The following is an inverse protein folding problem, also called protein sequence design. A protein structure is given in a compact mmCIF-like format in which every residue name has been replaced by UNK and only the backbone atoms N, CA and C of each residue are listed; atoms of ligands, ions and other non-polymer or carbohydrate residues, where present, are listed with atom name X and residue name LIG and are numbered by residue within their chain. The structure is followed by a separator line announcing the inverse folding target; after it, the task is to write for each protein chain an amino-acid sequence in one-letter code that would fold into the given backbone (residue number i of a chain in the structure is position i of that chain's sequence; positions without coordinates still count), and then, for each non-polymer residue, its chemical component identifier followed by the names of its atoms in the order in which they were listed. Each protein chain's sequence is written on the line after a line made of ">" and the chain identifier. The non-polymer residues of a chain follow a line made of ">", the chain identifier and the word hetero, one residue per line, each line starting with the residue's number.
data_IF_484425967259
#
_entry.id   IF_484425967259
#
_cell.length_a   1.000
_cell.length_b   1.000
_cell.length_c   1.000
_cell.angle_alpha   90.00
_cell.angle_beta   90.00
_cell.angle_gamma   90.00
#
_symmetry.space_group_name_H-M   'P 1'
#
loop_
_entity.id
_entity.type
_entity.pdbx_description
1 polymer ?
#
# COMPACT_ATOMS: atom_id res chain seq x y z
N UNK A 1 1.47 -27.04 11.16
CA UNK A 1 0.93 -25.61 10.78
C UNK A 1 1.80 -24.60 11.44
N UNK A 2 1.93 -23.11 10.81
CA UNK A 2 2.03 -21.70 11.83
C UNK A 2 1.25 -21.36 12.77
N UNK A 3 1.93 -21.18 14.09
CA UNK A 3 1.27 -20.49 15.08
C UNK A 3 1.45 -19.81 15.53
N UNK A 4 0.59 -18.61 16.28
CA UNK A 4 1.04 -17.44 17.44
C UNK A 4 2.30 -17.48 17.57
N UNK A 5 3.09 -16.34 17.45
CA UNK A 5 4.03 -15.89 17.97
C UNK A 5 5.47 -16.45 16.28
N UNK A 6 5.01 -17.30 15.55
CA UNK A 6 6.07 -17.18 14.96
C UNK A 6 6.21 -16.65 13.47
N UNK A 7 7.01 -16.44 13.25
CA UNK A 7 7.57 -15.60 11.85
C UNK A 7 6.52 -15.50 10.27
N UNK A 8 5.80 -15.31 10.14
CA UNK A 8 5.13 -15.96 8.87
C UNK A 8 6.02 -16.27 7.62
N UNK A 9 5.74 -17.58 7.15
CA UNK A 9 6.47 -18.31 6.15
C UNK A 9 6.38 -17.12 4.94
N UNK A 10 6.97 -16.49 4.07
CA UNK A 10 7.11 -15.71 3.20
C UNK A 10 7.16 -16.53 1.63
N UNK A 11 6.32 -15.79 0.84
CA UNK A 11 5.62 -16.01 -0.07
C UNK A 11 5.57 -15.38 -1.63
N UNK A 12 5.76 -15.53 -2.79
CA UNK A 12 5.26 -14.89 -3.74
C UNK A 12 3.99 -15.53 -5.00
N UNK A 13 3.10 -15.23 -4.94
CA UNK A 13 2.35 -16.06 -5.75
C UNK A 13 1.84 -14.56 -6.71
N UNK A 14 1.15 -15.81 -8.11
CA UNK A 14 0.53 -14.96 -8.91
C UNK A 14 -1.02 -14.60 -8.44
N UNK A 15 -1.92 -13.42 -9.20
CA UNK A 15 -2.59 -12.82 -7.78
C UNK A 15 -3.46 -12.25 -9.16
N UNK A 16 -4.83 -12.11 -8.74
CA UNK A 16 -6.09 -11.98 -9.20
C UNK A 16 -5.90 -10.27 -8.35
N UNK A 17 -5.62 -9.08 -8.97
CA UNK A 17 -6.11 -7.71 -7.97
C UNK A 17 -6.47 -6.82 -8.71
N UNK A 18 -7.71 -6.81 -8.08
CA UNK A 18 -8.51 -5.22 -8.66
C UNK A 18 -8.90 -5.60 -10.47
N UNK A 19 -9.37 -7.03 -10.58
CA UNK A 19 -9.25 -7.77 -12.03
C UNK A 19 -7.93 -7.80 -12.83
N UNK A 20 -7.49 -7.64 -12.43
CA UNK A 20 -5.63 -7.46 -12.95
C UNK A 20 -4.90 -8.41 -12.75
N UNK A 21 -3.83 -9.45 -13.98
CA UNK A 21 -3.15 -10.38 -13.17
C UNK A 21 -1.61 -9.84 -12.89
N UNK A 22 -1.70 -9.96 -11.62
CA UNK A 22 0.20 -9.74 -11.25
C UNK A 22 0.27 -10.60 -10.24
N UNK A 23 1.96 -10.77 -9.83
CA UNK A 23 2.23 -11.10 -8.99
C UNK A 23 2.46 -10.50 -7.51
N UNK A 24 2.11 -11.01 -6.20
CA UNK A 24 1.75 -10.46 -5.35
C UNK A 24 2.62 -11.49 -4.41
N UNK A 25 3.58 -10.94 -3.35
CA UNK A 25 4.45 -10.79 -2.30
C UNK A 25 3.81 -10.72 -1.06
N UNK A 26 4.30 -11.52 0.32
CA UNK A 26 3.77 -11.13 1.36
C UNK A 26 4.42 -10.43 1.85
N UNK A 27 6.04 -9.76 1.54
CA UNK A 27 6.76 -8.20 1.65
C UNK A 27 6.46 -7.29 1.04
N UNK A 28 5.64 -7.34 -0.14
CA UNK A 28 4.90 -5.88 -0.52
C UNK A 28 3.87 -5.11 0.61
N UNK A 29 3.24 -6.10 1.79
CA UNK A 29 2.37 -5.69 2.76
C UNK A 29 3.05 -5.35 4.31
N UNK A 30 3.95 -5.83 4.33
CA UNK A 30 4.77 -6.07 5.65
C UNK A 30 5.63 -4.71 5.41
N UNK A 31 5.53 -4.21 6.99
CA UNK A 31 5.76 -2.84 7.47
C UNK A 31 5.38 -2.05 7.04
N UNK A 32 3.95 -1.81 6.49
CA UNK A 32 2.46 -1.05 6.20
C UNK A 32 1.67 -1.80 6.43
N UNK A 33 0.89 -2.60 6.76
CA UNK A 33 -0.39 -3.16 6.50
C UNK A 33 -0.17 -4.31 7.98
N UNK A 34 -0.82 -4.33 8.57
CA UNK A 34 -1.43 -6.05 9.48
C UNK A 34 -2.19 -6.34 8.03
N UNK A 35 -1.77 -7.88 8.19
CA UNK A 35 -2.06 -8.76 6.92
C UNK A 35 -3.41 -9.78 7.25
N UNK A 36 -4.30 -10.08 6.66
CA UNK A 36 -5.22 -11.23 7.22
C UNK A 36 -5.22 -12.11 6.05
N UNK A 37 -4.16 -13.39 6.51
CA UNK A 37 -3.71 -14.26 5.01
C UNK A 37 -5.05 -14.92 5.22
N UNK A 38 -6.39 -15.26 4.68
CA UNK A 38 -7.31 -16.47 4.37
C UNK A 38 -7.49 -17.62 3.36
N UNK A 39 -6.96 -18.52 3.81
CA UNK A 39 -6.83 -19.54 3.35
C UNK A 39 -8.15 -20.25 3.04
N UNK A 40 -8.92 -20.76 1.79
CA UNK A 40 -10.09 -21.72 1.85
C UNK A 40 -9.82 -22.73 0.73
N UNK A 41 -10.81 -23.80 1.04
CA UNK A 41 -10.56 -24.81 0.25
C UNK A 41 -10.58 -24.98 -1.30
N UNK A 42 -11.23 -23.57 -2.01
CA UNK A 42 -11.81 -23.62 -3.44
C UNK A 42 -13.04 -22.70 -3.25
N UNK A 43 -12.89 -21.99 -4.89
CA UNK A 43 -13.73 -20.83 -5.50
C UNK A 43 -15.32 -22.32 -6.14
N UNK A 44 -16.11 -21.56 -5.43
CA UNK A 44 -17.47 -22.27 -5.81
C UNK A 44 -17.69 -23.50 -5.43
N UNK A 45 -17.05 -23.37 -3.79
CA UNK A 45 -17.45 -24.35 -3.09
C UNK A 45 -18.48 -24.31 -2.41
N UNK A 46 -19.86 -25.10 -2.07
CA UNK A 46 -20.90 -24.75 -1.86
C UNK A 46 -20.38 -24.58 -0.15
N UNK A 47 -19.40 -24.80 0.22
CA UNK A 47 -19.51 -24.24 1.58
C UNK A 47 -18.91 -22.97 2.07
N UNK A 48 -18.86 -22.18 0.51
CA UNK A 48 -18.53 -20.72 0.26
C UNK A 48 -19.59 -19.86 -0.42
N UNK A 49 -20.77 -20.30 -1.07
CA UNK A 49 -21.80 -20.28 -2.05
C UNK A 49 -22.67 -19.38 -1.90
N UNK A 50 -22.78 -18.58 -0.64
CA UNK A 50 -24.10 -17.74 -0.67
C UNK A 50 -23.66 -16.33 0.51
N UNK A 51 -22.77 -17.08 1.23
CA UNK A 51 -22.64 -16.12 2.77
C UNK A 51 -20.58 -16.36 2.98
N UNK A 52 -19.82 -16.07 2.00
CA UNK A 52 -18.48 -16.62 1.55
C UNK A 52 -17.72 -16.08 2.84
N UNK A 53 -17.35 -16.50 4.00
CA UNK A 53 -16.17 -16.19 5.01
C UNK A 53 -15.24 -14.97 4.15
N UNK A 54 -15.00 -14.95 2.81
CA UNK A 54 -13.94 -13.47 2.36
C UNK A 54 -14.53 -12.35 1.96
N UNK A 55 -16.54 -12.46 2.09
CA UNK A 55 -17.12 -11.41 2.06
C UNK A 55 -17.16 -10.67 3.90
N UNK A 56 -17.33 -11.30 4.56
CA UNK A 56 -16.79 -11.27 5.87
C UNK A 56 -15.74 -10.68 6.54
N UNK A 57 -14.67 -11.25 5.57
CA UNK A 57 -13.27 -10.71 5.92
C UNK A 57 -13.21 -9.69 4.94
N UNK A 58 -13.53 -9.18 4.01
CA UNK A 58 -13.13 -8.50 3.45
C UNK A 58 -14.05 -7.18 3.69
N UNK A 59 -14.85 -7.18 4.86
CA UNK A 59 -15.22 -5.72 5.98
C UNK A 59 -14.05 -4.95 6.64
N UNK A 60 -12.91 -6.19 6.64
CA UNK A 60 -11.37 -5.83 6.98
C UNK A 60 -10.63 -4.65 6.52
N UNK A 61 -10.65 -4.77 4.74
CA UNK A 61 -10.24 -3.95 4.14
C UNK A 61 -10.49 -2.96 4.34
N UNK A 62 -12.27 -2.07 5.15
CA UNK A 62 -12.70 -0.73 5.38
C UNK A 62 -11.28 -0.29 6.65
N UNK A 63 -10.53 -0.88 6.69
CA UNK A 63 -9.47 -0.24 8.10
C UNK A 63 -8.15 -0.03 6.85
N UNK A 64 -7.65 1.55 6.73
CA UNK A 64 -6.98 1.92 6.10
C UNK A 64 -5.33 0.88 5.91
N UNK A 65 -4.92 0.06 7.07
CA UNK A 65 -3.77 -0.11 7.55
C UNK A 65 -4.20 -1.75 7.61
N UNK A 66 -5.11 -2.45 7.49
CA UNK A 66 -5.41 -4.02 7.11
C UNK A 66 -5.67 -4.59 5.50
N UNK A 67 -4.91 -5.41 5.19
CA UNK A 67 -4.58 -6.13 4.17
C UNK A 67 -5.34 -7.11 4.32
N UNK A 68 -6.22 -7.73 3.26
CA UNK A 68 -6.70 -9.09 2.99
C UNK A 68 -6.43 -9.85 1.96
N UNK A 69 -5.56 -10.73 1.85
CA UNK A 69 -5.24 -11.80 0.80
C UNK A 69 -6.14 -13.40 1.38
N UNK A 70 -6.75 -13.39 0.01
CA UNK A 70 -7.42 -14.86 -0.12
C UNK A 70 -6.64 -15.41 -0.99
N UNK A 71 -6.24 -17.14 -0.33
CA UNK A 71 -5.45 -18.06 -0.97
C UNK A 71 -6.13 -19.23 -0.84
N UNK A 72 -6.13 -19.68 -2.36
CA UNK A 72 -6.77 -21.07 -2.59
C UNK A 72 -5.71 -22.03 -4.06
N UNK A 73 -6.39 -23.15 -3.68
CA UNK A 73 -5.47 -23.66 -4.97
C UNK A 73 -6.20 -23.78 -6.42
N UNK A 74 -6.75 -22.69 -6.75
CA UNK A 74 -7.29 -22.23 -7.98
C UNK A 74 -6.56 -21.56 -8.76
N UNK A 75 -6.90 -21.29 -10.05
CA UNK A 75 -6.37 -20.41 -11.18
C UNK A 75 -6.93 -19.52 -11.41
N UNK A 76 -5.69 -18.60 -11.54
CA UNK A 76 -6.47 -16.99 -11.84
C UNK A 76 -7.90 -16.93 -13.22
N UNK A 77 -7.89 -17.57 -13.56
CA UNK A 77 -9.10 -17.54 -14.05
C UNK A 77 -10.20 -18.51 -13.73
N UNK A 78 -10.22 -19.17 -12.55
CA UNK A 78 -11.02 -19.24 -11.76
C UNK A 78 -11.37 -18.06 -10.86
N UNK A 79 -10.67 -17.70 -9.80
CA UNK A 79 -10.57 -16.35 -9.08
C UNK A 79 -11.50 -15.07 -10.40
N UNK A 80 -11.31 -14.87 -11.21
CA UNK A 80 -11.49 -14.15 -12.24
C UNK A 80 -13.11 -14.01 -12.08
N UNK A 81 -13.90 -15.34 -12.28
CA UNK A 81 -15.14 -15.39 -12.24
C UNK A 81 -15.78 -15.63 -10.73
N UNK A 82 -14.97 -16.04 -10.28
CA UNK A 82 -15.62 -16.48 -8.70
C UNK A 82 -15.68 -14.56 -7.71
N UNK A 83 -14.49 -13.70 -8.10
CA UNK A 83 -14.19 -12.66 -7.79
C UNK A 83 -15.57 -12.05 -8.41
N UNK A 84 -16.25 -11.62 -9.72
CA UNK A 84 -17.27 -10.83 -10.27
C UNK A 84 -18.00 -11.83 -9.87
N UNK A 85 -18.53 -13.21 -9.90
CA UNK A 85 -19.73 -13.96 -8.94
C UNK A 85 -20.10 -13.07 -7.85
N UNK A 86 -19.62 -13.28 -6.87
CA UNK A 86 -19.29 -12.81 -5.85
C UNK A 86 -19.24 -11.19 -5.13
N UNK A 87 -18.77 -10.42 -6.12
CA UNK A 87 -18.40 -8.98 -6.05
C UNK A 87 -16.98 -8.68 -4.88
N UNK A 88 -16.28 -9.46 -5.16
CA UNK A 88 -15.18 -9.56 -4.36
C UNK A 88 -13.96 -8.91 -4.71
N UNK A 89 -13.68 -7.76 -4.05
CA UNK A 89 -12.55 -6.64 -4.01
C UNK A 89 -11.37 -6.94 -3.33
N UNK A 90 -11.26 -7.99 -2.99
CA UNK A 90 -9.69 -8.74 -1.89
C UNK A 90 -8.79 -9.56 -3.11
N UNK A 91 -7.56 -9.13 -3.05
CA UNK A 91 -6.78 -10.23 -3.71
C UNK A 91 -6.98 -11.18 -3.69
N UNK A 92 -6.79 -11.97 -4.85
CA UNK A 92 -7.22 -13.37 -4.89
C UNK A 92 -5.87 -14.51 -5.32
N UNK A 93 -5.05 -15.10 -4.80
CA UNK A 93 -3.38 -15.76 -4.81
C UNK A 93 -3.65 -17.12 -4.85
N UNK A 94 -3.47 -17.55 -6.02
CA UNK A 94 -3.05 -18.80 -7.04
C UNK A 94 -2.15 -19.68 -6.62
N UNK A 95 -2.14 -20.38 -5.18
CA UNK A 95 -1.25 -21.77 -4.82
C UNK A 95 -1.61 -23.15 -5.66
N UNK A 96 -1.43 -22.98 -7.19
CA UNK A 96 -1.91 -24.25 -7.85
C UNK A 96 -1.36 -25.43 -7.30
N UNK A 97 -0.25 -24.97 -6.56
CA UNK A 97 0.89 -26.42 -6.14
C UNK A 97 0.92 -26.47 -4.46
N UNK A 98 -0.22 -25.70 -3.97
CA UNK A 98 -0.11 -25.94 -2.42
C UNK A 98 1.12 -25.89 -1.72
N UNK A 99 1.77 -24.78 -2.01
CA UNK A 99 3.20 -24.62 -1.70
C UNK A 99 3.52 -23.44 -0.46
N UNK A 100 2.22 -22.64 -0.67
CA UNK A 100 2.46 -21.82 0.49
C UNK A 100 1.33 -22.43 1.91
N UNK A 101 0.59 -22.74 1.35
CA UNK A 101 -0.23 -24.31 2.02
C UNK A 101 0.52 -24.78 2.86
N UNK A 102 1.31 -25.55 2.37
CA UNK A 102 2.02 -26.75 2.76
C UNK A 102 3.24 -25.74 3.74
N UNK A 103 3.72 -24.81 3.24
CA UNK A 103 4.29 -23.81 4.64
C UNK A 103 3.78 -23.75 5.78
N UNK A 104 2.54 -23.18 5.47
CA UNK A 104 1.72 -22.42 6.51
C UNK A 104 0.87 -23.92 7.51
N UNK A 105 1.00 -24.89 6.73
CA UNK A 105 1.01 -26.31 7.13
C UNK A 105 -0.29 -26.28 7.43
N UNK A 106 -1.33 -25.77 6.57
CA UNK A 106 -2.83 -25.80 6.21
C UNK A 106 -3.51 -26.62 4.40
N UNK A 107 -2.31 -27.47 4.44
CA UNK A 107 -2.51 -28.47 3.25
C UNK A 107 -2.71 -30.09 3.88
N UNK A 108 -3.90 -30.55 3.56
CA UNK A 108 -4.47 -32.18 3.99
C UNK A 108 -4.69 -33.05 2.84
N UNK A 109 -4.70 -34.38 3.09
CA UNK A 109 -4.83 -35.10 2.40
C UNK A 109 -6.33 -35.56 3.07
N UNK A 110 -7.51 -35.56 2.27
CA UNK A 110 -8.87 -36.51 2.65
C UNK A 110 -8.46 -38.23 2.88
N UNK A 111 -9.74 -38.19 3.09
CA UNK A 111 -10.06 -40.13 2.91
C UNK A 111 -9.74 -40.31 1.75
N UNK A 112 -9.93 -40.23 0.19
CA UNK A 112 -10.23 -40.49 -0.48
C UNK A 112 -8.63 -40.25 -1.45
N UNK A 113 -7.64 -39.57 -0.75
CA UNK A 113 -6.70 -39.20 -1.42
C UNK A 113 -6.35 -38.56 -1.99
N UNK A 114 -7.34 -36.99 -2.35
CA UNK A 114 -7.66 -35.75 -2.95
C UNK A 114 -6.48 -34.36 -2.04
N UNK A 115 -5.80 -33.61 -2.41
CA UNK A 115 -4.90 -32.92 -1.74
C UNK A 115 -6.20 -31.52 -1.59
N UNK A 116 -5.96 -31.10 -0.48
CA UNK A 116 -6.65 -30.13 -0.39
C UNK A 116 -6.13 -29.01 0.93
N UNK A 117 -6.91 -27.81 0.91
CA UNK A 117 -6.13 -26.63 1.37
C UNK A 117 -7.31 -26.70 2.88
N UNK A 118 -7.01 -26.59 3.97
CA UNK A 118 -7.62 -26.35 5.20
C UNK A 118 -8.24 -24.80 5.01
N UNK A 119 -9.25 -24.69 5.86
CA UNK A 119 -10.01 -23.32 5.66
C UNK A 119 -9.03 -22.31 7.05
N UNK A 120 -8.64 -21.65 6.60
CA UNK A 120 -7.66 -21.37 7.77
C UNK A 120 -7.31 -19.57 7.45
N UNK A 121 -7.25 -18.80 9.25
CA UNK A 121 -6.89 -17.65 8.61
C UNK A 121 -5.69 -17.52 9.89
N UNK A 122 -4.29 -16.69 9.40
CA UNK A 122 -4.03 -15.74 10.09
C UNK A 122 -3.92 -14.67 9.79
N UNK A 123 -3.31 -13.75 10.98
CA UNK A 123 -3.00 -12.18 11.61
C UNK A 123 -1.74 -12.05 11.34
N UNK A 124 -0.94 -11.57 10.40
CA UNK A 124 0.45 -11.18 10.61
C UNK A 124 0.41 -9.81 10.70
N UNK A 125 1.23 -9.46 11.52
CA UNK A 125 1.51 -8.28 11.95
C UNK A 125 2.38 -7.19 10.91
N UNK A 126 3.01 -5.94 10.70
CA UNK A 126 3.60 -5.37 10.03
C UNK A 126 5.34 -6.13 9.95
N UNK A 127 5.60 -6.62 11.46
CA UNK A 127 7.04 -7.35 11.42
C UNK A 127 7.31 -8.54 10.43
N UNK A 128 5.77 -9.07 10.47
CA UNK A 128 5.64 -10.76 9.75
C UNK A 128 5.87 -11.72 10.39
N UNK A 129 4.89 -11.29 12.03
CA UNK A 129 5.01 -12.13 13.43
C UNK A 129 3.62 -12.58 13.28
N UNK A 130 2.89 -13.64 13.34
CA UNK A 130 1.78 -14.16 13.41
C UNK A 130 0.90 -14.17 14.94
N UNK A 131 -0.02 -13.03 14.27
CA UNK A 131 -0.84 -12.26 16.04
C UNK A 131 -1.89 -13.56 16.08
N UNK A 132 -2.08 -13.97 15.02
CA UNK A 132 -3.62 -14.93 15.04
C UNK A 132 -3.26 -16.07 14.10
N UNK A 133 -3.30 -17.53 14.80
CA UNK A 133 -3.71 -18.43 13.70
C UNK A 133 -4.69 -19.56 14.18
N UNK A 134 -5.63 -19.47 13.39
CA UNK A 134 -6.53 -20.63 13.22
C UNK A 134 -6.88 -21.64 11.95
N UNK A 135 -7.41 -22.56 12.18
CA UNK A 135 -7.52 -23.37 10.83
C UNK A 135 -8.12 -24.80 11.00
N UNK A 136 -9.21 -25.28 10.37
CA UNK A 136 -10.03 -26.34 10.29
C UNK A 136 -10.22 -27.14 9.05
N UNK A 137 -10.73 -28.47 9.47
CA UNK A 137 -10.97 -29.41 8.09
C UNK A 137 -12.33 -29.88 8.09
N UNK A 138 -12.87 -29.06 8.99
CA UNK A 138 -14.57 -29.28 8.51
C UNK A 138 -14.86 -27.50 7.71
N UNK A 139 -15.12 -28.04 6.47
CA UNK A 139 -15.55 -26.99 5.23
C UNK A 139 -16.48 -25.92 5.61
N UNK A 140 -17.37 -26.13 6.81
CA UNK A 140 -18.71 -25.42 6.90
C UNK A 140 -18.03 -25.00 8.15
N UNK A 141 -17.37 -25.23 8.71
CA UNK A 141 -17.12 -23.73 10.63
C UNK A 141 -16.07 -22.51 9.93
N UNK A 142 -16.35 -21.52 10.06
CA UNK A 142 -16.27 -20.35 9.74
C UNK A 142 -15.26 -19.90 10.92
N UNK A 143 -14.37 -18.80 10.25
CA UNK A 143 -13.71 -18.20 11.58
C UNK A 143 -14.38 -17.47 12.64
N UNK A 144 -13.80 -17.47 13.82
CA UNK A 144 -13.96 -16.66 15.03
C UNK A 144 -13.98 -14.69 14.26
N UNK A 145 -15.03 -13.66 13.89
CA UNK A 145 -14.01 -12.79 13.46
C UNK A 145 -14.40 -11.80 14.61
N UNK A 146 -14.53 -11.91 16.20
CA UNK A 146 -14.02 -11.03 17.08
C UNK A 146 -12.86 -11.24 17.94
N UNK A 147 -12.40 -12.50 17.37
CA UNK A 147 -10.93 -12.89 17.88
C UNK A 147 -10.01 -12.73 17.09
N UNK A 148 -10.81 -12.56 15.50
CA UNK A 148 -9.29 -11.88 14.28
C UNK A 148 -9.12 -10.14 14.25
N UNK A 149 -10.83 -9.53 15.20
CA UNK A 149 -10.83 -7.80 15.71
C UNK A 149 -9.63 -8.24 17.04
N UNK A 150 -9.95 -8.61 17.90
CA UNK A 150 -8.70 -8.79 19.10
C UNK A 150 -7.83 -8.37 18.25
N UNK A 151 -7.07 -9.73 17.86
CA UNK A 151 -5.61 -9.69 17.33
C UNK A 151 -5.28 -8.60 16.20
N UNK A 152 -6.38 -8.14 15.80
CA UNK A 152 -5.46 -6.92 14.76
C UNK A 152 -5.68 -5.43 15.60
N UNK A 153 -6.26 -5.43 16.41
CA UNK A 153 -6.42 -4.69 17.81
C UNK A 153 -4.92 -4.43 18.80
N UNK A 154 -4.69 -5.77 19.08
CA UNK A 154 -3.59 -5.91 19.71
C UNK A 154 -2.14 -5.89 19.05
N UNK A 155 -2.14 -6.29 17.73
CA UNK A 155 -1.11 -5.78 17.08
C UNK A 155 -0.65 -4.31 16.75
N UNK A 156 -1.38 -3.52 17.30
CA UNK A 156 -1.01 -2.18 17.41
C UNK A 156 -0.03 -1.83 18.73
N UNK A 157 0.52 -0.77 19.46
CA UNK A 157 1.34 -0.45 20.25
C UNK A 157 2.53 0.47 20.16
N UNK A 158 2.31 1.31 21.37
CA UNK A 158 3.40 2.36 21.21
C UNK A 158 4.82 1.94 20.06
N UNK A 159 5.12 1.11 20.54
CA UNK A 159 6.57 0.67 20.00
C UNK A 159 6.46 0.75 17.81
N UNK A 160 5.10 0.02 17.42
CA UNK A 160 4.60 -0.03 16.28
C UNK A 160 4.00 1.35 15.90
N UNK A 161 3.58 2.03 16.81
CA UNK A 161 3.21 3.46 16.68
C UNK A 161 4.97 4.08 16.25
N UNK A 162 5.32 3.96 16.89
CA UNK A 162 6.62 4.52 17.26
C UNK A 162 7.88 4.57 15.57
N UNK A 163 8.08 2.81 15.05
CA UNK A 163 8.21 2.15 13.93
C UNK A 163 7.79 2.98 12.93
N UNK A 164 6.44 3.19 13.04
CA UNK A 164 5.67 3.90 11.75
C UNK A 164 5.61 5.33 12.16
N UNK A 165 5.67 6.21 13.43
CA UNK A 165 6.64 7.69 13.07
C UNK A 165 7.92 7.55 12.76
N UNK A 166 8.95 7.14 12.90
CA UNK A 166 10.09 7.06 12.55
C UNK A 166 10.37 7.00 10.81
N UNK A 167 9.43 6.68 10.15
CA UNK A 167 9.35 6.71 8.90
C UNK A 167 9.03 7.78 8.14
N UNK A 168 7.72 8.31 8.79
CA UNK A 168 7.33 9.51 8.59
C UNK A 168 7.94 10.73 8.73
N UNK A 169 8.73 10.34 9.60
CA UNK A 169 10.39 11.34 9.76
C UNK A 169 11.10 11.28 8.97
N UNK A 170 11.46 10.41 8.51
CA UNK A 170 12.50 10.27 7.15
C UNK A 170 12.00 11.10 6.14
N UNK A 171 10.27 10.69 5.91
CA UNK A 171 9.99 11.54 4.70
C UNK A 171 9.70 12.94 4.98
N UNK A 172 9.18 13.43 6.18
CA UNK A 172 9.42 14.79 6.16
C UNK A 172 10.75 15.18 6.35
N UNK A 173 11.57 14.90 6.57
CA UNK A 173 12.95 15.30 6.47
C UNK A 173 13.13 15.40 5.00
N UNK A 174 12.86 15.17 4.44
CA UNK A 174 13.01 14.94 2.45
C UNK A 174 12.10 15.62 1.99
N UNK A 175 11.30 15.76 2.37
CA UNK A 175 9.95 16.49 1.67
C UNK A 175 10.15 18.30 2.22
N UNK A 176 11.07 18.91 3.63
CA UNK A 176 11.16 19.73 4.18
C UNK A 176 12.83 20.58 3.01
N UNK A 177 13.67 19.39 2.48
CA UNK A 177 14.81 19.46 1.57
C UNK A 177 14.46 20.11 0.16
N UNK A 178 13.38 19.23 -0.17
CA UNK A 178 12.91 19.42 -1.11
C UNK A 178 11.69 20.91 -1.47
N UNK A 179 10.95 20.97 -0.18
CA UNK A 179 10.48 22.23 -0.17
C UNK A 179 11.20 23.60 0.33
N UNK A 180 12.34 23.76 0.72
CA UNK A 180 13.18 24.35 0.63
C UNK A 180 14.13 24.72 -0.17
N UNK A 181 14.44 23.71 -1.35
CA UNK A 181 15.12 23.76 -2.55
C UNK A 181 14.28 24.31 -3.31
N UNK A 182 12.62 24.06 -3.80
CA UNK A 182 11.89 24.64 -4.74
C UNK A 182 11.47 25.70 -4.10
N UNK A 183 11.34 26.71 -3.04
CA UNK A 183 11.51 27.71 -2.40
C UNK A 183 12.71 28.93 -3.01
N UNK A 184 13.54 28.48 -2.91
CA UNK A 184 14.65 29.22 -3.78
C UNK A 184 14.72 29.13 -4.88
N UNK A 185 14.32 28.36 -5.61
CA UNK A 185 14.70 28.21 -7.28
C UNK A 185 13.50 29.36 -7.01
N UNK A 186 12.02 29.06 -6.52
CA UNK A 186 11.15 29.99 -6.80
C UNK A 186 11.25 31.35 -6.82
N UNK A 187 12.01 32.03 -5.44
CA UNK A 187 12.57 33.43 -5.82
C UNK A 187 13.33 33.82 -6.92
N UNK A 188 14.19 32.82 -7.37
CA UNK A 188 15.17 32.70 -8.37
C UNK A 188 14.31 33.18 -9.67
N UNK A 189 12.89 32.99 -9.80
CA UNK A 189 12.40 32.85 -10.87
C UNK A 189 12.28 31.86 -11.52
N UNK A 190 13.05 30.50 -10.87
CA UNK A 190 13.40 29.24 -12.22
C UNK A 190 11.98 28.23 -11.77
N UNK A 191 11.16 29.05 -12.40
CA UNK A 191 9.87 27.84 -12.56
C UNK A 191 9.34 26.69 -12.68
N UNK A 192 10.71 26.38 -13.81
CA UNK A 192 10.37 24.76 -13.93
C UNK A 192 10.82 23.88 -12.80
N UNK A 193 12.61 24.24 -12.52
CA UNK A 193 13.04 23.73 -11.26
C UNK A 193 12.04 23.59 -9.85
N UNK A 194 11.95 24.74 -9.81
CA UNK A 194 11.09 25.06 -8.31
C UNK A 194 9.67 24.61 -8.83
N UNK A 195 8.81 24.10 -9.75
CA UNK A 195 7.50 23.63 -9.64
C UNK A 195 7.78 22.01 -9.45
N UNK A 196 9.46 20.77 -9.96
CA UNK A 196 9.75 19.63 -9.88
C UNK A 196 9.92 19.82 -8.65
N UNK A 197 10.44 20.48 -8.37
CA UNK A 197 11.04 20.62 -6.46
C UNK A 197 9.83 20.18 -5.38
N UNK A 198 9.09 21.57 -5.58
CA UNK A 198 7.51 21.43 -5.15
C UNK A 198 6.56 20.19 -5.05
N UNK A 199 6.56 19.95 -6.70
CA UNK A 199 6.17 18.22 -6.82
C UNK A 199 6.50 17.31 -5.56
N UNK A 200 7.85 17.15 -5.69
CA UNK A 200 9.09 16.09 -5.03
C UNK A 200 8.56 16.34 -3.74
N UNK A 201 8.14 17.45 -2.98
CA UNK A 201 8.11 17.84 -1.76
C UNK A 201 6.23 17.55 -1.43
N UNK A 202 5.71 17.77 -2.40
CA UNK A 202 4.09 17.33 -2.25
C UNK A 202 4.20 15.36 -1.97
N UNK A 203 4.45 15.15 -2.95
CA UNK A 203 4.50 13.58 -2.56
C UNK A 203 5.84 12.84 -0.91
N UNK A 204 6.26 13.33 -0.74
CA UNK A 204 7.14 13.22 0.51
C UNK A 204 6.45 13.52 1.65
N UNK A 205 5.27 14.61 1.65
CA UNK A 205 4.69 15.34 2.75
C UNK A 205 3.19 14.53 2.41
N UNK A 206 3.18 14.12 1.87
CA UNK A 206 1.83 12.68 1.59
C UNK A 206 2.23 11.34 2.64
N UNK A 207 2.99 11.39 2.00
CA UNK A 207 3.58 9.49 2.51
C UNK A 207 4.06 10.04 4.01
N UNK A 208 4.35 10.98 4.16
CA UNK A 208 4.65 12.19 5.92
C UNK A 208 3.42 11.71 6.46
N UNK A 209 2.39 12.23 5.81
CA UNK A 209 1.35 12.64 6.50
C UNK A 209 0.28 11.10 7.05
N UNK A 210 0.70 10.01 5.86
CA UNK A 210 -0.18 8.71 5.89
C UNK A 210 0.33 8.12 7.15
N UNK A 211 1.99 8.22 6.65
CA UNK A 211 2.76 7.38 8.31
C UNK A 211 2.74 7.88 9.78
N UNK A 212 2.57 9.30 9.86
CA UNK A 212 1.98 9.62 11.12
C UNK A 212 0.56 9.22 11.32
N UNK A 213 -0.51 9.72 10.83
CA UNK A 213 -1.72 8.87 10.59
C UNK A 213 -2.01 7.42 11.35
N UNK A 214 -1.26 6.58 10.57
CA UNK A 214 -1.11 5.38 10.60
C UNK A 214 -0.24 5.08 12.49
N UNK A 215 0.56 6.02 12.46
CA UNK A 215 1.38 5.95 14.10
C UNK A 215 0.21 6.39 15.06
N UNK A 216 -0.77 7.42 15.04
CA UNK A 216 -1.21 8.12 16.08
C UNK A 216 -2.86 6.61 16.06
N UNK A 217 -3.02 6.15 15.15
CA UNK A 217 -3.74 4.59 15.02
C UNK A 217 -3.46 3.78 15.69
N UNK A 218 -2.28 3.55 16.25
CA UNK A 218 -1.25 2.26 16.72
C UNK A 218 -0.79 2.90 17.99
N UNK A 219 -0.88 4.23 18.29
CA UNK A 219 -0.76 4.53 19.57
C UNK A 219 -1.62 3.98 20.58
N UNK A 220 -0.85 3.28 21.66
CA UNK A 220 -1.80 3.00 22.99
C UNK A 220 -2.13 4.08 24.25
N UNK A 221 -0.76 4.98 24.14
CA UNK A 221 -0.44 6.24 24.46
C UNK A 221 -1.26 7.28 24.45
N UNK A 222 -2.70 7.76 24.80
CA UNK A 222 -2.98 9.38 24.31
C UNK A 222 -1.76 10.39 24.51
N UNK A 223 -0.63 10.12 24.83
CA UNK A 223 0.21 11.53 25.36
C UNK A 223 1.16 11.11 23.75
N UNK A 224 1.96 9.59 23.36
CA UNK A 224 1.99 9.62 21.86
C UNK A 224 1.36 9.76 20.96
N UNK A 225 0.40 9.88 21.22
CA UNK A 225 -0.49 9.77 20.14
C UNK A 225 -0.90 11.11 19.69
N UNK A 226 -1.09 12.13 20.58
CA UNK A 226 -1.32 13.81 20.72
C UNK A 226 0.33 14.30 20.00
N UNK A 227 1.43 13.75 20.08
CA UNK A 227 2.65 13.55 19.31
C UNK A 227 2.58 13.79 17.90
N UNK A 228 2.16 12.55 17.15
CA UNK A 228 1.64 11.85 16.18
C UNK A 228 1.05 12.95 15.47
N UNK A 229 -0.53 12.80 15.98
CA UNK A 229 -1.33 14.02 15.34
C UNK A 229 -1.08 15.54 15.61
N UNK A 230 0.20 16.08 16.00
CA UNK A 230 0.54 17.75 15.86
C UNK A 230 1.58 17.47 14.65
N UNK A 231 2.29 16.34 14.67
CA UNK A 231 2.98 16.05 13.12
C UNK A 231 2.03 15.86 12.00
N UNK A 232 1.80 15.12 12.15
CA UNK A 232 0.36 14.47 11.02
C UNK A 232 -0.35 16.06 10.22
N UNK A 233 -0.84 16.84 11.27
CA UNK A 233 -1.41 18.01 10.92
C UNK A 233 -0.33 19.31 10.33
N UNK A 234 0.81 19.47 10.63
CA UNK A 234 1.99 20.04 9.94
C UNK A 234 2.25 19.42 8.60
N UNK A 235 2.36 18.08 8.41
CA UNK A 235 2.45 17.24 7.35
C UNK A 235 1.63 17.66 6.63
N UNK A 236 0.26 17.47 6.39
CA UNK A 236 -0.64 17.94 5.65
C UNK A 236 -1.15 18.80 5.17
N UNK A 237 -0.71 20.45 6.12
CA UNK A 237 -0.30 21.38 6.01
C UNK A 237 0.88 22.07 5.21
N UNK A 238 2.04 21.30 5.27
CA UNK A 238 2.78 21.41 4.34
C UNK A 238 2.65 21.20 2.79
N UNK A 239 2.01 19.98 2.66
CA UNK A 239 1.78 19.02 1.50
C UNK A 239 0.51 19.86 0.80
N UNK A 240 -0.26 20.42 1.18
CA UNK A 240 -1.14 21.65 0.87
C UNK A 240 -0.38 22.87 0.09
N UNK A 241 0.07 23.38 1.10
CA UNK A 241 1.13 24.55 0.60
C UNK A 241 2.27 24.20 -0.67
N UNK A 242 2.68 22.91 -0.88
CA UNK A 242 3.20 22.25 -1.78
C UNK A 242 2.35 22.73 -2.95
N UNK A 243 1.33 22.30 -3.02
CA UNK A 243 0.78 21.85 -4.01
C UNK A 243 0.04 23.28 -4.82
N UNK A 244 -0.37 24.75 -3.76
CA UNK A 244 -0.64 25.47 -4.42
C UNK A 244 0.36 26.12 -4.93
N UNK A 245 1.88 25.73 -4.24
CA UNK A 245 3.22 26.22 -4.77
C UNK A 245 3.51 25.86 -6.01
N UNK A 246 3.34 24.52 -6.42
CA UNK A 246 3.38 23.60 -7.33
C UNK A 246 2.49 24.53 -8.90
N UNK A 247 1.09 24.69 -8.48
CA UNK A 247 0.80 25.26 -9.51
C UNK A 247 0.40 26.54 -10.05
N UNK A 248 1.01 27.19 -8.72
CA UNK A 248 1.55 28.94 -8.78
C UNK A 248 2.98 28.85 -9.83
N UNK A 249 4.19 27.61 -9.63
CA UNK A 249 4.92 28.21 -10.66
C UNK A 249 4.88 27.97 -11.70
N UNK A 250 3.93 26.55 -12.13
CA UNK A 250 3.22 26.14 -13.19
C UNK A 250 2.60 27.06 -14.07
N UNK A 251 1.46 28.20 -13.18
CA UNK A 251 1.15 29.67 -13.93
C UNK A 251 2.38 30.61 -14.51
N UNK A 252 3.54 30.51 -13.55
CA UNK A 252 4.39 31.54 -13.97
C UNK A 252 5.35 31.04 -15.25
N UNK A 253 5.54 29.71 -15.43
CA UNK A 253 6.31 29.48 -16.55
C UNK A 253 5.35 29.40 -17.79
N UNK A 254 4.30 29.22 -17.85
CA UNK A 254 3.29 29.19 -18.62
C UNK A 254 2.98 30.73 -19.04
N UNK A 255 3.26 32.08 -18.31
CA UNK A 255 3.32 33.40 -18.54
C UNK A 255 2.39 33.83 -17.83
N UNK A 256 0.87 33.23 -16.78
CA UNK A 256 -0.06 33.61 -16.93
C UNK A 256 0.15 34.25 -15.23
N UNK A 257 1.18 35.23 -15.09
CA UNK A 257 1.49 35.55 -13.43
C UNK A 257 0.69 36.49 -12.43
N UNK A 258 -0.65 36.30 -13.69
CA UNK A 258 -1.60 36.78 -12.38
C UNK A 258 -2.14 35.86 -12.05
N UNK A 259 -2.09 34.65 -12.64
CA UNK A 259 -2.47 33.63 -11.61
C UNK A 259 -1.41 32.65 -11.06
N UNK A 260 -0.85 32.82 -11.23
CA UNK A 260 0.60 32.79 -10.57
C UNK A 260 0.32 33.78 -9.03
N UNK A 261 0.69 34.48 -9.26
CA UNK A 261 0.27 35.95 -7.26
C UNK A 261 -1.07 34.83 -7.23
N UNK A 262 -2.19 34.73 -7.80
CA UNK A 262 -3.26 34.42 -6.85
C UNK A 262 -3.06 32.75 -6.17
N UNK A 263 -2.72 31.99 -6.55
CA UNK A 263 -2.36 30.54 -6.42
C UNK A 263 -0.88 30.80 -5.18
N UNK A 264 -0.17 31.53 -5.18
CA UNK A 264 0.76 31.82 -4.31
C UNK A 264 0.26 32.56 -3.36
N UNK A 265 -0.82 33.44 -3.39
CA UNK A 265 -1.30 33.96 -1.80
C UNK A 265 -2.13 32.75 -1.46
N UNK A 266 -3.05 31.89 -2.26
CA UNK A 266 -3.58 30.85 -1.46
C UNK A 266 -3.00 30.14 -0.79
N UNK A 267 -1.55 29.63 -1.22
CA UNK A 267 -0.84 29.03 -0.18
C UNK A 267 -0.32 29.65 1.16
N UNK A 268 -0.29 30.58 1.18
CA UNK A 268 0.27 31.73 2.36
C UNK A 268 -0.85 30.98 3.75
N UNK A 269 -1.98 30.42 3.43
CA UNK A 269 -3.00 30.14 4.65
C UNK A 269 -2.10 28.82 4.83
N UNK A 270 -2.19 27.65 4.07
CA UNK A 270 -1.49 26.44 4.66
C UNK A 270 -0.17 26.62 5.54
N UNK A 271 0.37 27.40 4.85
CA UNK A 271 2.12 28.09 5.34
C UNK A 271 2.31 28.68 6.91
N UNK A 272 0.66 29.17 6.78
CA UNK A 272 0.58 29.97 8.18
C UNK A 272 0.47 28.83 9.20
N UNK A 273 -0.14 27.92 9.04
CA UNK A 273 -1.06 26.86 9.48
C UNK A 273 0.55 25.82 10.14
N UNK A 274 1.04 25.49 9.05
CA UNK A 274 2.17 24.51 9.38
C UNK A 274 3.31 25.30 10.19
N UNK A 275 3.65 26.43 10.33
CA UNK A 275 4.30 27.40 11.17
C UNK A 275 4.09 27.85 12.82
N UNK A 276 2.45 27.66 12.69
CA UNK A 276 2.13 27.74 14.34
C UNK A 276 2.05 26.09 14.72
N UNK A 277 2.42 25.14 13.88
CA UNK A 277 2.79 23.86 14.65
C UNK A 277 3.84 23.70 14.94
N UNK A 278 4.27 22.71 15.68
CA UNK A 278 5.73 22.19 16.31
C UNK A 278 6.06 21.32 15.33
N UNK A 279 7.46 22.02 15.26
CA UNK A 279 8.32 20.77 14.38
C UNK A 279 8.07 19.66 14.52
N UNK A 280 8.22 18.06 14.08
CA UNK A 280 8.14 16.92 14.66
C UNK A 280 9.27 16.21 15.71
N UNK A 281 9.34 16.08 16.66
CA UNK A 281 10.18 15.46 17.60
C UNK A 281 11.31 14.32 16.98
N UNK A 282 12.74 14.66 16.99
CA UNK A 282 13.39 13.91 16.41
C UNK A 282 13.47 12.52 17.08
N UNK A 283 13.54 11.62 15.81
CA UNK A 283 13.38 9.96 16.71
C UNK A 283 14.49 9.51 17.96
N UNK A 284 15.91 10.41 17.71
CA UNK A 284 16.41 9.77 18.29
C UNK A 284 16.52 10.59 19.62
N UNK A 285 15.49 11.88 20.06
CA UNK A 285 15.06 12.43 21.20
C UNK A 285 13.71 11.92 21.30
N UNK A 286 13.29 10.49 21.13
CA UNK A 286 12.09 10.04 21.30
C UNK A 286 11.87 8.85 22.87
N UNK A 287 11.13 8.67 23.42
CA UNK A 287 10.46 9.49 23.78
C UNK A 287 10.87 11.00 24.45
N UNK A 288 10.11 12.24 24.20
CA UNK A 288 10.46 13.52 24.96
C UNK A 288 10.45 13.24 26.28
N UNK A 289 11.63 13.97 26.90
CA UNK A 289 12.17 14.20 28.32
C UNK A 289 11.01 14.99 29.02
N UNK A 290 10.21 13.68 29.63
CA UNK A 290 9.00 14.48 30.66
C UNK A 290 9.71 15.23 31.87
N UNK A 291 9.85 16.26 31.76
CA UNK A 291 9.76 17.06 32.98
C UNK A 291 8.79 16.87 33.70
N UNK A 292 8.87 15.25 34.42
CA UNK A 292 7.55 15.49 35.65
C UNK A 292 7.74 16.41 36.44
N UNK A 293 6.82 17.29 36.98
CA UNK A 293 6.37 18.24 37.97
C UNK A 293 6.24 17.40 39.18
N UNK A 294 7.78 16.85 39.45
CA UNK A 294 7.86 16.23 40.98
C UNK A 294 7.54 17.34 41.83
N UNK A 295 6.94 18.20 41.56
CA UNK A 295 6.09 18.98 42.55
C UNK A 295 4.71 18.21 43.20
N UNK A 296 4.98 16.99 43.73
CA UNK A 296 4.41 15.98 44.98
C UNK A 296 5.32 14.67 45.65
N UNK A 297 6.62 15.07 45.60
CA UNK A 297 7.31 13.96 46.35
C UNK A 297 6.16 13.82 47.58
N UNK A 298 5.56 12.82 47.93
CA UNK A 298 4.57 12.29 49.00
C UNK A 298 5.43 10.46 49.12
N UNK A 299 6.53 10.34 49.67
CA UNK A 299 6.99 9.34 49.67
C UNK A 299 8.04 9.52 50.98
N UNK A 300 7.85 9.14 52.13
CA UNK A 300 8.39 9.56 53.30
C UNK A 300 10.49 9.26 53.58
N UNK A 301 10.84 10.00 53.70
CA UNK A 301 12.66 10.11 54.12
C UNK A 301 12.87 8.95 55.02
N UNK A 302 13.49 7.68 54.48
CA UNK A 302 14.11 6.74 55.23
C UNK A 302 15.23 6.76 55.77
N UNK A 303 15.97 6.97 56.08
CA UNK A 303 17.00 7.30 56.38
C UNK A 303 18.42 6.80 55.34
N UNK A 304 19.21 7.85 54.80
CA UNK A 304 20.50 7.32 54.30
C UNK A 304 21.39 7.31 55.51
N UNK A 305 22.06 5.79 56.40
CA UNK A 305 23.00 5.59 56.62
C UNK A 305 24.18 4.48 56.93
N UNK A 306 25.45 4.51 56.11
CA UNK A 306 26.29 3.66 56.43
C UNK A 306 26.78 2.90 55.05
N UNK A 307 27.70 3.51 54.66
CA UNK A 307 29.29 4.15 54.69
C UNK A 307 30.05 2.56 54.50
N UNK A 308 31.08 2.68 52.78
CA UNK A 308 32.09 2.12 52.53
C UNK A 308 31.98 0.79 51.40
N UNK A 309 32.37 1.04 50.42
CA UNK A 309 34.24 0.62 50.04
C UNK A 309 34.61 1.22 49.52
N UNK A 310 35.76 1.68 49.67
CA UNK A 310 37.17 2.54 49.22
C UNK A 310 37.78 1.48 47.77
N UNK A 311 37.65 1.64 46.35
CA UNK A 311 38.93 1.34 45.75
C UNK A 311 39.78 2.55 45.12
N UNK A 312 40.56 3.28 45.38
CA UNK A 312 41.10 4.36 44.64
C UNK A 312 41.66 3.70 43.75
N UNK A 313 41.80 4.61 42.13
CA UNK A 313 42.93 4.03 41.41
C UNK A 313 43.35 5.93 41.12
N UNK A 314 44.56 6.59 40.76
CA UNK A 314 45.38 7.51 40.72
C UNK A 314 44.82 8.04 39.47
N UNK A 315 45.15 9.20 39.55
CA UNK A 315 45.10 10.09 38.03
C UNK A 315 46.67 10.94 38.11
N UNK A 316 46.92 11.16 36.60
CA UNK A 316 48.86 12.25 36.58
C UNK A 316 47.88 12.32 34.88
N UNK A 317 47.73 13.44 34.74
CA UNK A 317 48.51 14.82 34.70
C UNK A 317 49.05 15.05 33.48
N UNK A 318 49.26 15.99 32.44
CA UNK A 318 50.27 17.10 32.70
C UNK A 318 49.83 17.74 30.96
N UNK A 319 49.21 19.34 31.19
CA UNK A 319 48.99 20.03 30.49
C UNK A 319 50.29 20.67 30.24
N UNK A 320 51.17 21.14 29.49
CA UNK A 320 51.60 22.22 28.75
C UNK A 320 52.03 22.66 27.27
N UNK A 321 50.54 24.35 27.31
CA UNK A 321 51.41 25.39 26.84
C UNK A 321 52.40 25.58 26.28
N UNK A 322 52.12 26.55 25.55
CA UNK A 322 52.93 27.93 25.32
C UNK A 322 52.89 27.90 23.11
N UNK A 323 52.53 28.37 22.74
CA UNK A 323 53.05 30.62 22.07
C UNK A 323 53.55 30.27 20.64
N UNK A 324 53.60 30.92 19.66
CA UNK A 324 54.01 31.78 18.79
C UNK A 324 53.18 32.04 17.48
N UNK A 325 52.75 33.10 17.04
CA UNK A 325 53.32 34.14 16.74
C UNK A 325 53.43 34.25 15.14
N UNK A 326 52.99 34.97 14.09
CA UNK A 326 53.26 36.43 14.00
C UNK A 326 52.57 36.55 12.34
N UNK A 327 51.94 38.03 12.24
CA UNK A 327 52.22 38.46 11.01
C UNK A 327 52.17 38.11 10.04
N UNK A 328 51.83 38.78 8.56
CA UNK A 328 51.09 39.76 8.47
C UNK A 328 50.16 39.97 6.75
N UNK A 329 49.41 41.06 6.93
CA UNK A 329 49.54 41.93 5.53
C UNK A 329 49.69 41.31 3.81
N UNK A 330 48.89 42.14 2.93
CA UNK A 330 47.84 42.79 2.46
C UNK A 330 48.45 43.00 1.20
N UNK A 331 47.01 44.03 0.48
CA UNK A 331 47.05 44.88 -0.54
C UNK A 331 46.07 44.26 -1.89
N UNK A 332 45.17 44.42 -1.58
CA UNK A 332 44.69 45.56 -2.93
C UNK A 332 45.49 45.84 -4.58
N UNK A 333 44.47 45.37 -5.37
CA UNK A 333 44.79 46.14 -6.90
C UNK A 333 44.32 45.81 -7.93
N UNK A 334 43.13 46.98 -8.23
CA UNK A 334 42.37 47.46 -8.32
C UNK A 334 42.69 47.96 -10.56
N UNK A 335 41.45 47.43 -10.89
CA UNK A 335 41.04 48.18 -12.31
C UNK A 335 41.76 47.90 -14.14
N UNK A 336 40.88 47.61 -14.82
CA UNK A 336 40.18 48.09 -15.98
C UNK A 336 40.84 48.11 -17.31
N UNK A 337 40.82 47.88 -17.76
CA UNK A 337 40.91 48.08 -19.30
C UNK A 337 40.80 47.87 -21.03
N UNK A 338 39.75 47.80 -21.68
CA UNK A 338 39.72 48.07 -23.14
C UNK A 338 39.65 46.42 -24.14
N UNK A 339 38.46 46.06 -24.66
CA UNK A 339 38.24 46.90 -25.57
C UNK A 339 38.52 46.93 -27.54
N UNK A 340 37.29 46.23 -28.37
CA UNK A 340 37.44 45.73 -29.73
C UNK A 340 38.66 44.56 -30.42
N UNK A 341 38.08 44.61 -31.94
CA UNK A 341 37.39 44.94 -32.69
C UNK A 341 36.30 43.33 -33.60
N UNK A 342 35.66 44.07 -34.04
CA UNK A 342 35.41 43.20 -35.54
C UNK A 342 35.88 42.40 -36.38
N UNK A 343 34.89 41.76 -37.02
CA UNK A 343 33.68 41.65 -37.76
C UNK A 343 33.08 40.28 -38.10
N UNK A 344 32.16 39.83 -39.12
CA UNK A 344 30.94 40.40 -39.89
C UNK A 344 31.19 39.33 -41.59
N UNK A 345 29.61 39.12 -41.41
CA UNK A 345 30.23 37.80 -42.35
C UNK A 345 28.56 37.26 -42.62
N UNK A 346 27.48 38.22 -43.26
CA UNK A 346 25.65 37.53 -43.42
C UNK A 346 25.83 37.42 -45.05
N UNK A 347 25.20 36.12 -45.22
CA UNK A 347 24.30 36.52 -46.72
C UNK A 347 22.88 35.51 -46.39
N UNK A 348 22.11 36.02 -46.72
CA UNK A 348 20.27 35.19 -46.91
C UNK A 348 20.21 35.54 -48.37
N UNK A 349 18.70 34.70 -48.53
CA UNK A 349 18.30 34.68 -49.76
C UNK A 349 17.90 32.88 -50.45
N UNK A 350 16.48 32.41 -50.38
CA UNK A 350 15.56 32.73 -50.46
C UNK A 350 14.75 31.57 -51.24
N UNK A 351 13.63 31.07 -50.78
CA UNK A 351 12.53 30.26 -51.92
C UNK A 351 11.81 29.28 -50.59
N UNK A 352 10.12 29.61 -51.12
CA UNK A 352 9.45 28.52 -49.92
C UNK A 352 7.92 27.98 -51.27
N UNK A 353 7.22 27.31 -50.89
CA UNK A 353 6.71 25.86 -50.04
C UNK A 353 6.12 25.41 -51.08
N UNK A 354 5.09 24.52 -51.03
CA UNK A 354 4.31 23.78 -49.44
C UNK A 354 3.75 22.64 -49.27
N UNK A 355 3.60 22.07 -48.32
CA UNK A 355 2.46 20.28 -48.30
C UNK A 355 2.56 20.82 -46.66
N UNK A 356 1.73 20.35 -46.23
CA UNK A 356 0.27 19.74 -46.12
C UNK A 356 -0.30 19.32 -45.04
N UNK A 357 -1.45 19.83 -44.76
CA UNK A 357 -2.45 19.10 -43.65
C UNK A 357 -2.96 18.03 -43.37
N UNK A 358 -3.74 17.12 -42.12
CA UNK A 358 -4.34 15.67 -42.35
C UNK A 358 -3.96 14.21 -42.53
N UNK A 359 -3.91 13.29 -41.61
CA UNK A 359 -5.36 12.88 -40.98
C UNK A 359 -4.31 11.32 -39.86
N UNK A 360 -5.28 11.23 -38.89
CA UNK A 360 -6.04 9.79 -38.41
C UNK A 360 -5.05 8.31 -39.44
N UNK A 361 -4.32 7.63 -38.04
CA UNK A 361 -3.56 6.68 -38.42
C UNK A 361 -4.67 5.59 -38.20
N UNK A 362 -5.39 5.13 -39.43
CA UNK A 362 -6.12 3.82 -39.49
C UNK A 362 -4.93 2.58 -39.75
N UNK A 363 -4.38 1.51 -39.19
CA UNK A 363 -3.56 0.36 -39.79
C UNK A 363 -4.57 -0.45 -40.82
N UNK A 364 -4.28 -0.35 -41.83
CA UNK A 364 -5.05 -1.05 -43.08
C UNK A 364 -4.95 -2.45 -43.18
N UNK A 365 -5.50 -3.06 -43.31
CA UNK A 365 -5.94 -4.44 -43.34
C UNK A 365 -4.62 -5.61 -43.89
N UNK A 366 -4.28 -5.35 -45.20
CA UNK A 366 -3.15 -5.43 -45.97
C UNK A 366 -1.40 -5.33 -44.69
N UNK A 367 -1.44 -5.25 -44.00
CA UNK A 367 0.06 -4.71 -42.59
C UNK A 367 0.00 -5.51 -41.95
N UNK A 368 -1.54 -6.55 -41.38
CA UNK A 368 -1.80 -7.75 -40.97
C UNK A 368 -1.46 -9.16 -41.50
N UNK A 369 -1.65 -9.25 -42.73
CA UNK A 369 -1.55 -10.60 -43.32
C UNK A 369 0.21 -11.14 -43.33
N UNK A 370 0.66 -9.35 -43.81
CA UNK A 370 2.43 -9.36 -43.77
C UNK A 370 3.02 -10.14 -42.54
N UNK A 371 2.44 -10.01 -41.46
CA UNK A 371 2.63 -10.41 -40.20
C UNK A 371 2.97 -12.01 -39.59
N UNK A 372 1.60 -12.12 -39.85
CA UNK A 372 1.07 -13.72 -40.03
C UNK A 372 1.78 -14.68 -41.05
N UNK A 373 2.28 -13.76 -41.71
CA UNK A 373 3.12 -14.83 -43.08
C UNK A 373 4.42 -15.06 -42.37
N UNK A 374 4.84 -14.60 -41.64
CA UNK A 374 6.38 -14.66 -41.45
C UNK A 374 6.24 -15.34 -39.99
N UNK A 375 5.26 -15.48 -38.97
CA UNK A 375 5.43 -16.46 -37.90
C UNK A 375 4.72 -17.72 -38.58
N UNK A 376 4.38 -18.48 -39.63
CA UNK A 376 4.10 -19.36 -40.06
C UNK A 376 5.16 -19.84 -40.51
N UNK A 377 6.30 -19.24 -41.03
CA UNK A 377 8.17 -19.66 -41.28
C UNK A 377 8.92 -20.46 -40.62
N UNK A 378 8.91 -20.39 -39.14
CA UNK A 378 10.20 -20.43 -38.43
C UNK A 378 9.79 -21.80 -37.38
N UNK A 379 8.72 -22.66 -37.88
CA UNK A 379 8.69 -23.85 -37.26
C UNK A 379 9.33 -25.17 -38.02
N UNK A 380 10.43 -25.20 -38.17
CA UNK A 380 11.00 -26.19 -38.62
C UNK A 380 12.39 -27.12 -38.60
N UNK A 381 13.00 -28.19 -37.56
CA UNK A 381 14.45 -28.42 -37.78
C UNK A 381 15.50 -28.52 -36.15
N UNK A 382 14.98 -29.51 -36.03
CA UNK A 382 16.83 -30.06 -35.93
C UNK A 382 16.84 -32.03 -35.06
N UNK A 383 17.46 -32.82 -35.54
CA UNK A 383 17.47 -33.61 -36.62
C UNK A 383 17.95 -35.24 -36.43
N UNK A 384 17.67 -35.99 -36.74
CA UNK A 384 17.78 -37.45 -36.56
C UNK A 384 19.62 -37.96 -36.08
N UNK A 385 19.28 -39.31 -35.93
CA UNK A 385 20.51 -40.27 -35.76
C UNK A 385 19.73 -41.76 -35.62
N UNK A 386 20.64 -42.14 -36.64
CA UNK A 386 20.17 -43.41 -37.70
C UNK A 386 20.17 -44.48 -36.68
N UNK A 387 19.94 -45.79 -36.87
CA UNK A 387 19.83 -47.23 -36.20
C UNK A 387 18.77 -48.02 -36.29
N UNK A 388 18.79 -48.98 -37.88
CA UNK A 388 19.29 -50.11 -37.97
C UNK A 388 18.08 -51.11 -37.56
N UNK A 389 17.40 -51.38 -39.15
CA UNK A 389 16.74 -52.65 -39.37
C UNK A 389 15.95 -53.82 -38.25
N UNK A 390 14.85 -54.31 -38.82
CA UNK A 390 14.53 -55.95 -39.14
C UNK A 390 12.91 -56.16 -39.54
N UNK A 391 12.51 -56.15 -40.72
CA UNK A 391 11.40 -57.52 -40.49
C UNK A 391 10.19 -57.01 -40.33
N UNK A 392 9.04 -56.64 -41.00
CA UNK A 392 7.83 -58.25 -41.62
C UNK A 392 7.46 -58.73 -40.28
N UNK A 393 5.79 -58.69 -40.34
CA UNK A 393 4.28 -59.35 -41.05
C UNK A 393 2.86 -59.08 -40.48
N UNK A 394 2.48 -59.41 -41.33
CA UNK A 394 0.92 -59.74 -41.08
C UNK A 394 0.17 -59.44 -39.67
N UNK A 395 -1.57 -58.99 -40.28
CA UNK A 395 -2.39 -59.82 -39.44
C UNK A 395 -3.56 -59.46 -39.10
N UNK A 396 -4.18 -58.48 -38.39
CA UNK A 396 -5.24 -58.94 -38.50
C UNK A 396 -6.80 -58.58 -37.91
N UNK A 397 -7.63 -58.16 -38.08
CA UNK A 397 -9.31 -58.18 -37.50
C UNK A 397 -9.49 -56.56 -37.47
N UNK A 398 -10.35 -56.13 -37.87
CA UNK A 398 -12.05 -56.38 -38.12
C UNK A 398 -13.04 -55.61 -37.50
N UNK A 399 -13.31 -54.37 -38.26
CA UNK A 399 -14.95 -54.42 -38.13
C UNK A 399 -15.72 -54.07 -36.73
N UNK A 400 -16.77 -53.38 -36.49
CA UNK A 400 -17.71 -53.27 -35.37
C UNK A 400 -18.41 -51.59 -35.70
N UNK A 401 -19.02 -50.94 -36.13
CA UNK A 401 -19.92 -49.62 -36.44
C UNK A 401 -21.31 -50.36 -35.84
N UNK A 402 -21.85 -49.71 -34.98
CA UNK A 402 -22.81 -49.46 -34.60
C UNK A 402 -23.43 -48.28 -33.82
N UNK A 403 -24.54 -47.33 -34.73
CA UNK A 403 -24.97 -46.20 -34.67
C UNK A 403 -26.62 -46.63 -34.05
N UNK A 404 -26.91 -45.94 -33.22
CA UNK A 404 -28.02 -45.54 -32.95
C UNK A 404 -28.93 -43.90 -32.47
N UNK A 405 -29.65 -43.45 -33.25
CA UNK A 405 -30.23 -41.92 -33.25
C UNK A 405 -31.16 -42.11 -32.20
N UNK A 406 -31.93 -41.47 -31.28
CA UNK A 406 -33.01 -41.28 -30.96
C UNK A 406 -33.25 -39.95 -29.99
N UNK A 407 -33.60 -39.03 -30.45
CA UNK A 407 -34.01 -37.22 -29.80
C UNK A 407 -35.43 -37.70 -29.79
N UNK A 408 -36.12 -36.29 -29.08
CA UNK A 408 -37.29 -36.66 -28.03
C UNK A 408 -38.77 -36.19 -28.33
N UNK A 409 -39.63 -36.15 -27.11
CA UNK A 409 -40.74 -36.55 -26.99
C UNK A 409 -41.12 -36.08 -25.39
N UNK A 410 -41.54 -35.26 -24.54
CA UNK A 410 -42.66 -34.23 -25.17
C UNK A 410 -43.91 -34.26 -23.87
N UNK A 411 -43.96 -33.20 -23.22
CA UNK A 411 -45.62 -33.04 -22.70
C UNK A 411 -45.73 -33.56 -21.58
N UNK A 412 -46.05 -32.86 -20.04
CA UNK A 412 -47.45 -32.74 -19.58
C UNK A 412 -47.65 -31.63 -18.55
N UNK A 413 -48.52 -30.65 -18.96
CA UNK A 413 -49.20 -29.64 -17.72
C UNK A 413 -49.41 -30.07 -16.88
N UNK A 414 -50.37 -29.49 -15.73
CA UNK A 414 -51.20 -28.93 -14.78
C UNK A 414 -50.57 -29.75 -13.70
N UNK A 415 -51.50 -28.97 -12.40
CA UNK A 415 -52.03 -28.10 -12.03
C UNK A 415 -51.83 -26.87 -10.70
N UNK A 416 -52.45 -25.70 -11.34
CA UNK A 416 -52.36 -25.06 -10.10
C UNK A 416 -53.31 -24.86 -8.97
N UNK A 417 -52.70 -24.72 -8.17
CA UNK A 417 -54.09 -23.96 -6.89
C UNK A 417 -53.34 -22.88 -6.04
N UNK A 418 -54.71 -21.81 -6.48
CA UNK A 418 -54.83 -20.62 -6.01
C UNK A 418 -54.66 -20.39 -4.89
N UNK A 419 -54.62 -18.75 -4.42
CA UNK A 419 -54.81 -17.65 -3.40
C UNK A 419 -55.88 -17.92 -2.51
N UNK A 420 -55.93 -17.25 -1.15
CA UNK A 420 -56.93 -16.29 -1.39
C UNK A 420 -56.22 -15.12 -0.06
N UNK A 421 -56.87 -13.91 -1.19
CA UNK A 421 -56.38 -12.70 -0.58
C UNK A 421 -57.60 -12.35 0.47
N UNK A 422 -57.82 -11.51 1.56
CA UNK A 422 -58.57 -10.91 1.85
C UNK A 422 -57.80 -10.13 3.12
N UNK A 423 -57.82 -8.76 2.68
CA UNK A 423 -58.66 -7.68 3.63
C UNK A 423 -58.62 -6.96 4.80
N UNK A 424 -58.08 -5.93 5.16
CA UNK A 424 -58.40 -5.11 5.46
C UNK A 424 -58.58 -4.87 7.23
N UNK A 425 -58.12 -3.77 7.73
CA UNK A 425 -58.67 -3.28 8.95
C UNK A 425 -57.44 -1.98 9.22
N UNK A 426 -58.01 -0.20 8.61
CA UNK A 426 -57.14 1.00 9.07
C UNK A 426 -57.49 0.97 10.25
N UNK A 427 -56.50 2.37 10.70
CA UNK A 427 -56.52 3.41 11.98
C UNK A 427 -57.25 3.23 13.17
N UNK A 428 -56.44 3.39 14.11
CA UNK A 428 -56.95 4.51 15.05
C UNK A 428 -56.04 5.40 15.91
N UNK A 429 -55.76 6.43 15.50
CA UNK A 429 -55.38 7.63 16.36
C UNK A 429 -55.31 7.39 17.85
N UNK A 430 -54.27 7.72 18.26
CA UNK A 430 -54.52 8.10 20.00
C UNK A 430 -52.87 8.93 20.95
N UNK A 431 -53.41 10.30 20.71
CA UNK A 431 -52.63 11.51 21.20
C UNK A 431 -52.72 10.96 23.35
N UNK A 432 -51.76 11.87 23.77
CA UNK A 432 -51.36 12.02 24.95
C UNK A 432 -50.18 11.58 25.57
N UNK A 433 -49.48 12.32 25.66
CA UNK A 433 -49.11 13.80 26.74
C UNK A 433 -48.74 13.60 28.42
N UNK A 434 -47.96 13.75 28.93
CA UNK A 434 -47.46 14.55 29.77
C UNK A 434 -46.79 13.82 31.30
N UNK A 435 -45.93 14.23 31.33
CA UNK A 435 -45.07 14.70 33.06
C UNK A 435 -44.92 13.26 33.80
N UNK A 436 -43.55 12.94 34.04
CA UNK A 436 -42.86 13.69 35.56
C UNK A 436 -41.48 14.10 35.70
N UNK A 437 -41.43 14.60 36.26
CA UNK A 437 -40.42 15.36 36.67
C UNK A 437 -39.45 14.61 37.88
N UNK A 438 -38.56 14.86 38.70
CA UNK A 438 -37.63 14.90 39.96
C UNK A 438 -36.52 13.69 39.74
N UNK A 439 -35.29 13.62 40.09
CA UNK A 439 -34.88 14.89 41.21
C UNK A 439 -33.30 14.32 41.58
N UNK A 440 -32.39 15.48 40.69
CA UNK A 440 -31.32 16.27 41.95
C UNK A 440 -30.76 15.16 42.71
N UNK A 441 -29.61 14.98 42.75
CA UNK A 441 -28.80 16.15 43.28
C UNK A 441 -27.42 16.33 42.58
#
# INVERSE_FOLDING_TARGET
>A
MTTQGDEAPRFELPALVDGDHRRVALEEYLGEDVVILAFYPGDFNPACDEESDLDELDLFTMQKDVSVLGVSSDSLYSHGAFAEKYDLHIPLLSDTRRRVAQQYGVAFEDDVGQELIERAVFVVDHDGVVQYAWSTQEMLSLPDVDAIKDAIGDTGGDDTAFARYRIGYAHYTEGRRAFTSAMGSYQESDWMLSQSDFKRAQEEFEETADHFNSAVRFADDPEFSGYYEQAEEKATALWQAAEWLTDSASAYSSGSGAEGQRLRNDAERPLESARDIGDPIEPDEWPPDFEADDEQSILPETERTGTELAVDIDEAAAESDEAGADSATGTDGTEAGGASDTGSGATAGDDEPPVGAGEDDQIDDDELEEIEAELAADGTDDPETDGEAVREDDTDGGVGEDVLDGEPAGASDEEMAAIPTEDDLTDEDGDESERDEESRY
#
